data_IF_415520439631
#
_entry.id   IF_415520439631
#
_cell.length_a   1.000
_cell.length_b   1.000
_cell.length_c   1.000
_cell.angle_alpha   90.00
_cell.angle_beta   90.00
_cell.angle_gamma   90.00
#
_symmetry.space_group_name_H-M   'P 1'
#
loop_
_entity.id
_entity.type
_entity.pdbx_description
1 polymer ?
#
# COMPACT_ATOMS: atom_id res chain seq x y z
N UNK A 1 -14.83 -13.16 -10.01
CA UNK A 1 -13.35 -12.85 -9.92
C UNK A 1 -13.06 -14.32 -9.02
N UNK A 2 -11.44 -14.75 -9.43
CA UNK A 2 -10.75 -15.65 -8.85
C UNK A 2 -10.14 -15.37 -7.96
N UNK A 3 -8.95 -15.66 -7.18
CA UNK A 3 -8.04 -15.26 -6.48
C UNK A 3 -7.07 -15.04 -6.97
N UNK A 4 -5.98 -15.65 -8.19
CA UNK A 4 -5.34 -15.37 -8.69
C UNK A 4 -5.97 -14.42 -9.53
N UNK A 5 -6.46 -13.48 -10.22
CA UNK A 5 -7.16 -12.29 -11.09
C UNK A 5 -7.04 -11.43 -9.95
N UNK A 6 -7.36 -11.43 -8.89
CA UNK A 6 -7.26 -10.12 -7.85
C UNK A 6 -5.41 -10.27 -7.51
N UNK A 7 -4.70 -11.32 -7.20
CA UNK A 7 -3.52 -11.52 -6.96
C UNK A 7 -2.73 -10.63 -7.76
N UNK A 8 -3.25 -11.07 -8.94
CA UNK A 8 -2.51 -10.86 -10.72
C UNK A 8 -2.50 -8.66 -10.83
N UNK A 9 -3.85 -8.76 -10.24
CA UNK A 9 -4.03 -6.86 -10.63
C UNK A 9 -3.49 -6.18 -8.91
N UNK A 10 -3.23 -6.83 -8.31
CA UNK A 10 -3.00 -6.04 -7.31
C UNK A 10 -0.93 -5.99 -7.15
N UNK A 11 -0.72 -7.14 -7.47
CA UNK A 11 0.64 -7.22 -7.97
C UNK A 11 0.78 -6.14 -9.08
N UNK A 12 0.27 -6.10 -10.15
CA UNK A 12 0.49 -4.76 -11.04
C UNK A 12 0.36 -3.71 -10.52
N UNK A 13 -0.55 -3.47 -9.48
CA UNK A 13 -0.74 -1.58 -8.73
C UNK A 13 0.50 -1.82 -8.14
N UNK A 14 1.30 -2.78 -7.03
CA UNK A 14 2.33 -2.57 -6.30
C UNK A 14 3.47 -1.99 -7.39
N UNK A 15 3.64 -2.93 -7.98
CA UNK A 15 4.89 -3.14 -9.66
C UNK A 15 4.99 -1.68 -9.66
N UNK A 16 4.05 -1.42 -9.95
CA UNK A 16 3.39 0.15 -11.06
C UNK A 16 4.47 1.48 -10.25
N UNK A 17 3.04 1.29 -8.74
CA UNK A 17 3.63 2.21 -7.59
C UNK A 17 5.00 2.44 -7.38
N UNK A 18 5.38 1.17 -6.67
CA UNK A 18 6.35 1.62 -6.02
C UNK A 18 7.70 1.39 -6.84
N UNK A 19 7.77 0.76 -7.85
CA UNK A 19 8.66 1.15 -8.50
C UNK A 19 8.72 1.88 -9.74
N UNK A 20 8.02 2.49 -10.00
CA UNK A 20 8.03 3.97 -10.44
C UNK A 20 7.59 3.19 -11.94
N UNK A 21 6.97 2.78 -12.37
CA UNK A 21 6.15 2.09 -14.00
C UNK A 21 5.39 2.65 -14.11
N UNK A 22 4.93 3.74 -14.54
CA UNK A 22 3.45 4.45 -15.01
C UNK A 22 2.79 3.50 -15.85
N UNK A 23 2.65 3.21 -16.73
CA UNK A 23 2.10 2.03 -17.66
C UNK A 23 1.41 0.93 -17.07
N UNK A 24 2.64 0.25 -16.17
CA UNK A 24 1.86 -0.91 -15.48
C UNK A 24 1.31 -0.13 -14.78
N UNK A 25 1.54 0.61 -13.64
CA UNK A 25 0.60 1.67 -12.39
C UNK A 25 -1.02 2.03 -13.21
N UNK A 26 -0.86 2.50 -14.39
CA UNK A 26 -2.01 2.87 -15.39
C UNK A 26 -2.92 1.86 -15.58
N UNK A 27 -2.13 0.37 -16.37
CA UNK A 27 -2.97 -0.46 -16.76
C UNK A 27 -4.01 -1.60 -15.48
N UNK A 28 -3.53 -1.04 -13.97
CA UNK A 28 -3.78 -2.05 -13.38
C UNK A 28 -5.23 -1.01 -12.89
N UNK A 29 -5.47 0.05 -13.42
CA UNK A 29 -7.25 0.55 -13.35
C UNK A 29 -7.58 0.54 -14.42
N UNK A 30 -9.05 0.86 -14.39
CA UNK A 30 -9.69 1.31 -15.94
C UNK A 30 -9.57 2.13 -16.40
N UNK A 31 -9.83 2.51 -17.37
CA UNK A 31 -9.77 4.10 -18.06
C UNK A 31 -10.66 5.42 -17.25
N UNK A 32 -12.04 4.60 -16.28
CA UNK A 32 -12.56 5.48 -15.52
C UNK A 32 -12.27 5.13 -14.02
N UNK A 33 -10.95 4.40 -13.54
CA UNK A 33 -10.84 4.21 -12.25
C UNK A 33 -10.85 5.14 -11.51
N UNK A 34 -11.30 5.18 -10.37
CA UNK A 34 -11.37 5.68 -9.13
C UNK A 34 -10.55 5.15 -7.85
N UNK A 35 -9.84 6.86 -7.38
CA UNK A 35 -8.70 6.36 -5.74
C UNK A 35 -9.64 7.44 -5.07
N UNK A 36 -9.23 7.25 -4.13
CA UNK A 36 -10.02 7.62 -2.72
C UNK A 36 -9.32 7.57 -1.56
N UNK A 37 -9.47 8.88 -0.69
CA UNK A 37 -8.62 8.54 0.77
C UNK A 37 -9.10 8.98 1.92
N UNK A 38 -9.07 8.32 2.92
CA UNK A 38 -9.43 8.61 4.05
C UNK A 38 -8.23 8.99 5.04
N UNK A 39 -8.02 10.10 5.22
CA UNK A 39 -6.01 9.92 5.84
C UNK A 39 -6.50 10.57 7.21
N UNK A 40 -6.35 9.59 8.05
CA UNK A 40 -6.12 9.77 9.56
C UNK A 40 -5.09 10.50 10.40
N UNK A 41 -3.92 10.99 9.33
CA UNK A 41 -3.04 11.48 10.24
C UNK A 41 -2.73 12.85 9.34
N UNK A 42 -2.07 13.55 10.47
CA UNK A 42 -1.55 14.95 9.52
C UNK A 42 -0.34 15.53 9.05
N UNK A 43 0.38 14.14 8.83
CA UNK A 43 2.12 14.33 8.32
C UNK A 43 1.44 13.94 6.79
N UNK A 44 0.83 13.49 5.60
CA UNK A 44 0.71 13.44 4.43
C UNK A 44 -0.70 14.09 4.32
N UNK A 45 -0.46 14.88 2.82
CA UNK A 45 -1.37 15.03 2.16
C UNK A 45 -1.46 14.38 0.95
N UNK A 46 -3.18 14.12 0.43
CA UNK A 46 -3.53 13.68 -1.11
C UNK A 46 -4.52 14.20 -0.92
N UNK A 47 -5.09 14.87 -2.85
CA UNK A 47 -6.48 14.94 -2.80
C UNK A 47 -7.30 14.39 -2.54
N UNK A 48 -8.46 14.77 -2.06
CA UNK A 48 -9.45 13.57 -1.49
C UNK A 48 -10.08 12.56 -2.34
N UNK A 49 -9.82 12.75 -3.80
CA UNK A 49 -9.62 12.00 -4.63
C UNK A 49 -9.17 11.92 -6.12
N UNK A 50 -8.65 10.97 -6.72
CA UNK A 50 -8.14 10.97 -8.36
C UNK A 50 -9.01 10.11 -9.15
N UNK A 51 -9.39 10.52 -10.58
CA UNK A 51 -10.45 10.20 -11.44
C UNK A 51 -9.89 9.87 -12.62
N UNK A 52 -9.76 8.24 -12.92
CA UNK A 52 -9.32 7.85 -14.70
C UNK A 52 -8.00 7.46 -14.34
N UNK A 53 -7.50 6.60 -14.90
CA UNK A 53 -6.14 5.67 -15.11
C UNK A 53 -4.67 6.88 -14.95
N UNK A 54 -5.44 7.57 -15.96
CA UNK A 54 -3.94 8.84 -16.31
C UNK A 54 -3.57 9.81 -15.00
N UNK A 55 -4.76 10.40 -14.27
CA UNK A 55 -4.49 11.08 -13.27
C UNK A 55 -4.22 10.12 -12.24
N UNK A 56 -4.69 9.19 -12.10
CA UNK A 56 -3.93 7.96 -10.61
C UNK A 56 -2.62 8.20 -11.59
N UNK A 57 -1.97 7.12 -12.28
CA UNK A 57 -0.62 7.13 -12.34
C UNK A 57 0.45 8.29 -12.91
N UNK A 58 -0.47 9.42 -13.13
CA UNK A 58 0.51 10.96 -12.67
C UNK A 58 0.45 11.69 -11.09
N UNK A 59 -0.38 11.26 -10.59
CA UNK A 59 -0.34 11.73 -9.56
C UNK A 59 0.47 11.07 -8.17
N UNK A 60 0.61 9.87 -8.61
CA UNK A 60 1.03 8.65 -7.91
C UNK A 60 2.12 8.93 -7.96
N UNK A 61 2.95 9.27 -9.15
CA UNK A 61 4.32 9.50 -9.21
C UNK A 61 5.09 10.78 -9.18
N UNK A 62 3.85 11.23 -8.89
CA UNK A 62 4.71 13.42 -8.94
C UNK A 62 5.35 13.29 -7.69
N UNK A 63 4.88 14.62 -6.85
CA UNK A 63 5.50 15.10 -5.05
C UNK A 63 6.37 13.67 -4.71
N UNK A 64 5.39 12.61 -4.55
CA UNK A 64 5.10 11.45 -3.28
C UNK A 64 6.72 10.58 -4.06
N UNK A 65 7.38 10.49 -5.10
CA UNK A 65 9.17 10.39 -5.17
C UNK A 65 10.03 10.77 -5.26
N UNK A 66 9.41 12.35 -5.08
CA UNK A 66 10.85 13.30 -5.33
C UNK A 66 10.24 13.24 -3.90
N UNK A 67 9.48 13.15 -3.10
CA UNK A 67 9.68 13.57 -1.42
C UNK A 67 10.57 11.82 -0.76
N UNK A 68 10.21 11.24 -1.43
CA UNK A 68 10.57 10.01 -0.82
C UNK A 68 11.86 8.97 -1.89
N UNK A 69 12.13 8.22 -1.39
CA UNK A 69 13.38 6.77 -1.56
C UNK A 69 13.01 5.21 -1.10
N UNK A 70 13.15 4.73 -1.40
CA UNK A 70 13.63 3.01 -0.83
C UNK A 70 12.16 2.91 -0.75
N UNK A 71 11.00 3.13 -1.15
CA UNK A 71 9.45 2.33 -1.19
C UNK A 71 9.70 1.15 -1.32
N UNK A 72 8.74 0.88 -0.43
CA UNK A 72 7.97 -0.82 -0.41
C UNK A 72 7.05 -0.75 -0.01
N UNK A 73 6.20 -0.40 -0.67
CA UNK A 73 4.69 -1.55 -0.18
C UNK A 73 4.30 -3.07 0.31
N UNK A 74 3.71 -3.40 1.23
CA UNK A 74 3.04 -4.13 1.00
C UNK A 74 1.50 -4.84 1.84
N UNK A 75 1.30 -5.56 1.01
CA UNK A 75 -0.27 -5.99 1.39
C UNK A 75 0.00 -7.03 2.68
N UNK A 76 -0.73 -7.09 3.48
CA UNK A 76 -0.44 -8.16 4.71
C UNK A 76 -1.56 -9.21 4.63
N UNK A 77 -1.39 -10.17 4.66
CA UNK A 77 -1.66 -11.65 4.14
C UNK A 77 -2.69 -11.50 2.79
N UNK A 78 -3.45 -12.74 2.37
CA UNK A 78 -3.96 -12.87 1.57
C UNK A 78 -4.70 -13.39 1.86
N UNK A 79 -5.75 -13.47 3.07
CA UNK A 79 -7.59 -13.06 3.24
C UNK A 79 -8.38 -12.54 2.42
N UNK A 80 -8.94 -12.54 1.55
CA UNK A 80 -9.45 -12.12 0.46
C UNK A 80 -11.09 -12.46 0.49
N UNK A 81 -11.82 -11.55 1.41
CA UNK A 81 -12.99 -11.54 1.44
C UNK A 81 -13.78 -10.80 0.82
N UNK A 82 -15.38 -11.98 -0.08
CA UNK A 82 -16.13 -11.21 -0.88
C UNK A 82 -15.50 -10.71 -2.14
N UNK A 83 -14.73 -11.96 -3.26
CA UNK A 83 -14.28 -12.09 -4.07
C UNK A 83 -15.38 -12.27 -5.10
N UNK A 84 -16.03 -13.12 -4.70
CA UNK A 84 -17.35 -13.16 -5.86
C UNK A 84 -18.72 -12.01 -5.97
N UNK A 85 -17.89 -11.11 -5.06
CA UNK A 85 -18.64 -9.49 -5.16
C UNK A 85 -17.33 -8.92 -6.16
N UNK A 86 -16.67 -9.00 -6.89
CA UNK A 86 -15.43 -8.60 -7.10
C UNK A 86 -14.78 -7.47 -6.34
N UNK A 87 -14.61 -7.48 -4.86
CA UNK A 87 -13.85 -7.01 -4.24
C UNK A 87 -13.32 -7.41 -3.38
N UNK A 88 -12.04 -6.81 -2.58
CA UNK A 88 -11.26 -7.43 -1.31
C UNK A 88 -11.43 -6.17 -0.27
N UNK A 89 -11.71 -6.47 0.84
CA UNK A 89 -11.81 -5.05 1.81
C UNK A 89 -11.03 -5.52 3.05
N UNK A 90 -10.66 -4.35 3.57
CA UNK A 90 -10.12 -4.38 4.81
C UNK A 90 -8.98 -5.31 4.38
N UNK A 91 -8.31 -4.51 3.24
CA UNK A 91 -6.62 -5.79 3.42
C UNK A 91 -5.99 -4.58 4.01
N UNK A 92 -5.28 -5.16 5.28
CA UNK A 92 -4.25 -3.97 5.52
C UNK A 92 -3.26 -4.22 4.58
N UNK A 93 -1.88 -2.95 4.97
CA UNK A 93 -0.95 -2.66 4.15
C UNK A 93 0.10 -2.15 5.13
N UNK A 94 0.85 -1.97 4.52
CA UNK A 94 2.66 -1.66 5.10
C UNK A 94 3.39 -0.54 4.17
N UNK A 95 4.12 0.44 4.34
CA UNK A 95 4.40 1.29 3.69
C UNK A 95 5.89 1.39 4.35
N UNK A 96 7.05 1.23 3.68
CA UNK A 96 8.53 1.61 4.37
C UNK A 96 8.85 2.25 3.33
N UNK A 97 9.83 3.91 3.76
CA UNK A 97 10.24 4.79 2.69
C UNK A 97 10.90 5.42 3.07
N UNK A 98 11.87 6.09 2.89
CA UNK A 98 13.17 7.20 3.22
C UNK A 98 12.89 8.23 3.00
N UNK A 99 12.60 9.63 3.64
CA UNK A 99 12.54 10.47 3.33
C UNK A 99 14.27 11.29 2.69
N UNK A 100 13.88 11.83 1.42
CA UNK A 100 15.12 12.81 0.65
C UNK A 100 15.50 13.88 1.63
N UNK A 101 14.88 14.32 1.91
CA UNK A 101 15.35 15.88 2.61
C UNK A 101 15.82 15.73 4.12
N UNK A 102 15.56 14.79 4.91
CA UNK A 102 15.99 14.86 6.67
C UNK A 102 16.55 13.22 6.31
N UNK A 103 16.47 11.99 5.32
CA UNK A 103 17.26 11.02 5.72
C UNK A 103 16.16 10.37 6.90
N UNK A 104 15.11 10.29 7.43
CA UNK A 104 14.65 9.79 8.03
C UNK A 104 13.63 8.51 7.70
N UNK A 105 13.35 7.62 8.01
CA UNK A 105 12.34 6.33 7.89
C UNK A 105 11.40 7.00 8.39
N UNK A 106 10.67 6.27 7.17
CA UNK A 106 8.75 6.77 7.39
C UNK A 106 8.62 5.51 7.50
N UNK A 107 6.94 5.30 8.24
CA UNK A 107 6.69 3.84 7.91
C UNK A 107 5.15 4.43 8.29
N UNK A 108 4.43 3.69 7.08
CA UNK A 108 3.13 4.02 7.21
C UNK A 108 2.10 2.32 7.34
N UNK A 109 0.77 2.73 7.67
CA UNK A 109 -0.46 1.52 7.81
C UNK A 109 -1.63 2.08 7.33
N UNK A 110 -2.36 0.95 7.16
CA UNK A 110 -3.69 1.24 6.82
C UNK A 110 -4.37 0.23 6.52
N UNK A 111 -5.37 0.42 5.33
CA UNK A 111 -6.94 -0.57 4.80
C UNK A 111 -6.41 0.13 3.34
N UNK A 112 -6.45 -1.00 2.85
CA UNK A 112 -7.38 -0.45 1.16
C UNK A 112 -8.65 -1.56 1.09
N UNK A 113 -9.45 -1.12 0.05
CA UNK A 113 -10.92 -1.43 -0.17
C UNK A 113 -10.58 -1.43 -1.70
N UNK A 114 -10.69 -2.55 -2.20
CA UNK A 114 -10.36 -2.75 -4.01
C UNK A 114 -12.17 -3.13 -3.93
N UNK A 115 -11.92 -2.57 -5.70
CA UNK A 115 -13.56 -3.12 -6.19
C UNK A 115 -12.75 -3.18 -7.74
N UNK A 116 -13.29 -4.29 -8.37
CA UNK A 116 -12.29 -4.82 -9.43
C UNK A 116 -13.66 -4.73 -10.38
N UNK A 117 -13.66 -4.91 -12.09
CA UNK A 117 -14.28 -4.82 -12.99
C UNK A 117 -13.53 -5.89 -14.32
N UNK A 118 -14.18 -6.11 -15.35
CA UNK A 118 -13.51 -7.15 -16.06
C UNK A 118 -13.94 -5.71 -17.27
N UNK A 119 -13.12 -5.47 -18.19
CA UNK A 119 -12.88 -4.98 -19.37
C UNK A 119 -12.30 -5.67 -20.56
N UNK A 120 -11.76 -5.26 -21.53
CA UNK A 120 -11.16 -6.33 -22.69
C UNK A 120 -9.95 -6.43 -22.42
N UNK A 121 -8.99 -6.19 -21.67
CA UNK A 121 -7.63 -6.60 -21.00
C UNK A 121 -8.07 -7.60 -20.20
N UNK A 122 -8.74 -7.57 -19.49
CA UNK A 122 -9.13 -8.65 -18.30
C UNK A 122 -9.70 -8.00 -17.03
N UNK A 123 -8.66 -8.40 -16.13
CA UNK A 123 -9.48 -7.44 -14.68
C UNK A 123 -8.74 -6.70 -14.42
N UNK A 124 -9.16 -5.44 -14.35
CA UNK A 124 -8.77 -4.10 -13.68
C UNK A 124 -9.27 -3.66 -12.29
N UNK A 125 -8.75 -2.58 -11.25
CA UNK A 125 -9.35 -1.79 -10.35
C UNK A 125 -10.16 -0.92 -11.11
N UNK A 126 -11.59 -0.92 -10.57
CA UNK A 126 -12.53 0.18 -10.85
C UNK A 126 -12.64 1.20 -9.64
N UNK A 127 -12.42 1.11 -8.51
CA UNK A 127 -12.41 1.49 -7.85
C UNK A 127 -11.37 1.08 -6.42
N UNK A 128 -10.41 2.01 -5.77
CA UNK A 128 -9.77 1.75 -4.41
C UNK A 128 -9.95 2.72 -3.39
N UNK A 129 -10.63 2.64 -2.57
CA UNK A 129 -10.43 2.99 -0.94
C UNK A 129 -9.25 2.96 -0.58
N UNK A 130 -8.43 4.06 0.17
CA UNK A 130 -7.23 4.05 0.57
C UNK A 130 -7.31 4.58 2.10
N UNK A 131 -7.52 3.74 3.14
CA UNK A 131 -7.61 4.37 4.68
C UNK A 131 -5.92 4.17 4.90
N UNK A 132 -5.63 5.72 5.47
CA UNK A 132 -4.44 6.21 6.23
C UNK A 132 -4.29 6.13 7.53
N UNK A 133 -4.06 5.00 8.43
CA UNK A 133 -4.02 4.87 9.89
C UNK A 133 -2.63 5.73 10.76
N UNK A 134 -2.00 5.15 10.13
CA UNK A 134 -0.78 5.65 10.43
C UNK A 134 0.58 5.96 9.50
N UNK A 135 1.44 7.22 9.90
CA UNK A 135 2.24 7.61 9.52
C UNK A 135 3.68 8.30 10.24
N UNK A 136 4.58 7.00 11.19
CA UNK A 136 5.40 7.94 11.77
C UNK A 136 6.92 7.94 11.12
N UNK A 137 7.45 8.75 11.34
CA UNK A 137 8.67 9.69 11.11
C UNK A 137 10.06 9.25 11.92
N UNK A 138 10.80 8.90 11.92
CA UNK A 138 11.98 8.53 12.91
C UNK A 138 13.45 8.82 12.50
N UNK A 139 14.09 9.35 13.00
CA UNK A 139 15.79 9.07 13.05
C UNK A 139 16.08 7.89 11.85
N UNK A 140 17.15 8.07 11.15
CA UNK A 140 17.34 7.55 10.32
C UNK A 140 17.93 5.84 10.73
N UNK A 141 16.92 5.01 10.46
CA UNK A 141 17.46 3.74 10.96
C UNK A 141 17.48 2.59 9.85
N UNK A 142 18.64 3.07 8.68
CA UNK A 142 19.03 2.39 7.76
C UNK A 142 19.37 0.97 7.56
N UNK A 143 19.70 0.43 8.65
CA UNK A 143 19.95 -1.01 8.85
C UNK A 143 18.97 -1.51 9.47
N UNK A 144 17.83 -1.15 10.30
CA UNK A 144 16.60 -1.58 10.61
C UNK A 144 15.79 -1.65 9.76
N UNK A 145 15.56 -0.51 8.60
CA UNK A 145 14.82 -0.79 7.66
C UNK A 145 14.97 -1.46 6.45
N UNK A 146 16.59 -1.58 5.88
CA UNK A 146 17.36 -2.94 5.58
C UNK A 146 16.76 -4.68 5.78
N UNK A 147 16.61 -4.19 7.55
CA UNK A 147 16.73 -5.77 7.95
C UNK A 147 15.13 -5.66 7.82
N UNK A 148 14.15 -4.94 8.09
CA UNK A 148 13.03 -5.24 7.69
C UNK A 148 12.69 -5.52 6.03
N UNK A 149 12.57 -4.76 5.26
CA UNK A 149 12.84 -5.30 3.86
C UNK A 149 13.79 -6.46 3.55
N UNK A 150 14.23 -7.26 4.06
CA UNK A 150 15.21 -8.25 3.71
C UNK A 150 14.28 -9.52 4.50
N UNK A 151 13.96 -9.15 5.37
CA UNK A 151 12.86 -10.03 6.29
C UNK A 151 11.33 -10.52 5.47
N UNK A 152 10.98 -9.37 4.97
CA UNK A 152 9.86 -9.36 4.50
C UNK A 152 9.95 -9.68 2.76
N UNK A 153 10.89 -10.55 2.54
CA UNK A 153 11.11 -11.55 0.95
C UNK A 153 9.98 -11.59 0.39
N UNK A 154 9.15 -12.11 0.52
CA UNK A 154 7.87 -12.12 -0.33
C UNK A 154 7.02 -11.03 -1.22
N UNK A 155 7.71 -10.25 -1.49
CA UNK A 155 7.17 -8.86 -1.77
C UNK A 155 6.30 -9.05 -3.37
N UNK A 156 4.93 -8.31 -3.14
CA UNK A 156 4.64 -7.43 -2.59
C UNK A 156 3.81 -8.20 -1.17
N UNK A 157 3.80 -9.24 -1.00
CA UNK A 157 3.06 -9.89 0.06
C UNK A 157 3.68 -10.25 1.73
N UNK A 158 3.26 -9.73 2.51
CA UNK A 158 4.32 -10.30 3.54
C UNK A 158 3.62 -10.68 4.69
N UNK A 159 3.48 -12.04 5.70
CA UNK A 159 2.91 -12.14 6.47
C UNK A 159 2.69 -10.88 8.16
N UNK A 160 1.37 -10.71 8.67
CA UNK A 160 0.78 -10.03 9.62
C UNK A 160 1.67 -10.10 10.60
N UNK A 161 2.05 -11.21 10.89
CA UNK A 161 2.41 -11.60 12.51
C UNK A 161 3.87 -11.45 12.00
N UNK A 162 4.58 -12.01 11.20
CA UNK A 162 5.88 -10.86 10.73
C UNK A 162 6.30 -10.10 10.91
N UNK A 163 5.44 -8.96 10.64
CA UNK A 163 5.67 -7.34 10.08
C UNK A 163 5.35 -6.89 11.04
N UNK A 164 4.15 -7.66 12.47
CA UNK A 164 4.27 -7.15 13.74
C UNK A 164 5.47 -7.35 14.49
N UNK A 165 5.97 -8.68 14.46
CA UNK A 165 7.20 -9.29 15.04
C UNK A 165 8.48 -8.28 14.85
N UNK A 166 8.70 -7.85 13.42
CA UNK A 166 9.59 -6.72 13.12
C UNK A 166 9.67 -5.16 13.86
N UNK A 167 7.73 -5.07 13.99
CA UNK A 167 7.71 -3.71 14.22
C UNK A 167 8.00 -3.22 15.78
N UNK A 168 7.79 -4.55 16.57
CA UNK A 168 8.42 -4.64 18.02
C UNK A 168 9.91 -4.51 18.80
N UNK A 169 10.59 -4.59 17.18
CA UNK A 169 11.98 -4.23 17.76
C UNK A 169 12.13 -2.91 17.82
N UNK A 170 11.24 -1.44 16.84
CA UNK A 170 10.99 -0.45 17.40
C UNK A 170 10.54 0.58 18.07
N UNK A 171 10.81 0.92 18.95
CA UNK A 171 9.73 1.76 20.32
C UNK A 171 9.05 2.45 19.24
N UNK A 172 9.50 3.52 18.45
CA UNK A 172 8.87 4.06 17.54
C UNK A 172 7.65 4.31 17.36
N UNK A 173 7.46 2.15 16.53
CA UNK A 173 6.50 1.86 15.82
C UNK A 173 5.50 1.47 16.96
N UNK A 174 5.69 1.17 17.79
CA UNK A 174 4.42 0.56 19.18
C UNK A 174 2.78 0.91 18.57
N UNK A 175 2.60 1.95 18.03
CA UNK A 175 1.42 2.44 17.70
C UNK A 175 0.75 1.87 16.20
N UNK A 176 1.85 1.16 15.21
CA UNK A 176 1.37 0.63 14.33
C UNK A 176 1.55 -0.73 14.30
N UNK A 177 2.16 -1.73 15.38
CA UNK A 177 2.23 -2.66 15.92
C UNK A 177 0.83 -2.95 17.01
N UNK A 178 0.74 -2.42 17.85
CA UNK A 178 -0.83 -2.50 18.23
C UNK A 178 -1.74 -2.57 17.49
N UNK A 179 -1.90 -1.64 16.73
CA UNK A 179 -2.81 -1.57 15.21
C UNK A 179 -3.15 -2.78 14.20
N UNK A 180 -1.88 -3.47 13.96
CA UNK A 180 -2.21 -4.61 13.22
C UNK A 180 -2.51 -5.53 14.00
N UNK A 181 -1.89 -5.51 15.61
CA UNK A 181 -2.31 -6.78 16.53
C UNK A 181 -3.84 -6.83 16.68
N UNK A 182 -4.67 -5.79 16.99
CA UNK A 182 -5.99 -5.51 17.59
C UNK A 182 -6.49 -6.25 16.39
N UNK A 183 -6.34 -6.03 15.11
CA UNK A 183 -6.98 -6.53 14.33
C UNK A 183 -6.82 -8.02 13.71
N UNK A 184 -5.76 -8.69 14.19
CA UNK A 184 -6.30 -10.26 14.51
C UNK A 184 -7.28 -11.29 15.27
N UNK A 185 -8.14 -10.52 15.35
CA UNK A 185 -9.22 -10.81 16.59
C UNK A 185 -10.51 -10.34 16.45
N UNK A 186 -10.62 -10.19 15.46
CA UNK A 186 -12.02 -10.50 14.17
C UNK A 186 -12.58 -10.94 13.39
#
# INVERSE_FOLDING_TARGET
MNKQDAIDVLNRYMDGKDNVKKDILKSAFSEDGKVTFDIRVKNINFPDELNGNEQIASEMFGDFHDAFSDVKSYYLDQDFYDLDQHRVVNQHWLVSMKERESGNTRIGSGLYNWYFKKDANGWVVSHVHIVIEHMVSFDNQNEWLSQLQQKLADYPWASKTEVVDCLNQCSELASISAYLSESVQG
#
